data_IF_808389782550
#
_entry.id   IF_808389782550
#
_cell.length_a   1.000
_cell.length_b   1.000
_cell.length_c   1.000
_cell.angle_alpha   90.00
_cell.angle_beta   90.00
_cell.angle_gamma   90.00
#
_symmetry.space_group_name_H-M   'P 1'
#
loop_
_entity.id
_entity.type
_entity.pdbx_description
1 polymer ?
#
# COMPACT_ATOMS: atom_id res chain seq x y z
N UNK A 1 -0.37 -7.26 6.78
CA UNK A 1 0.43 -7.84 7.58
C UNK A 1 0.84 -8.19 8.27
N UNK A 2 1.14 -9.12 9.72
CA UNK A 2 2.58 -8.67 10.99
C UNK A 2 3.34 -8.22 10.48
N UNK A 3 4.05 -8.24 11.61
CA UNK A 3 5.45 -7.28 11.36
C UNK A 3 6.53 -8.28 11.65
N UNK A 4 7.47 -9.12 11.17
CA UNK A 4 8.52 -9.80 11.89
C UNK A 4 9.66 -9.24 11.58
N UNK A 5 10.46 -9.25 12.71
CA UNK A 5 11.54 -8.73 12.50
C UNK A 5 11.91 -6.82 11.50
N UNK A 6 10.81 -6.60 12.26
CA UNK A 6 10.60 -5.05 11.10
C UNK A 6 10.68 -5.19 9.63
N UNK A 7 9.80 -6.12 9.67
CA UNK A 7 9.70 -6.35 7.84
C UNK A 7 8.55 -6.77 7.39
N UNK A 8 7.70 -7.26 6.52
CA UNK A 8 6.02 -7.98 6.29
C UNK A 8 6.56 -9.47 6.41
N UNK A 9 5.57 -9.83 6.61
CA UNK A 9 5.98 -12.09 6.43
C UNK A 9 6.58 -12.14 5.29
N UNK A 10 7.33 -12.72 5.73
CA UNK A 10 8.25 -13.57 4.30
C UNK A 10 7.15 -14.08 3.04
N UNK A 11 6.26 -14.61 3.73
CA UNK A 11 4.82 -15.12 2.63
C UNK A 11 4.23 -14.07 1.97
N UNK A 12 4.39 -12.97 2.78
CA UNK A 12 3.57 -11.83 1.76
C UNK A 12 4.67 -11.07 0.45
N UNK A 13 6.02 -11.16 0.78
CA UNK A 13 6.72 -10.79 0.44
C UNK A 13 7.00 -11.54 -0.79
N UNK A 14 7.25 -12.99 -0.33
CA UNK A 14 7.49 -13.72 -2.06
C UNK A 14 5.93 -13.80 -2.56
N UNK A 15 5.10 -13.53 -1.97
CA UNK A 15 4.24 -13.94 -3.08
C UNK A 15 4.04 -12.14 -4.56
N UNK A 16 4.40 -11.21 -2.92
CA UNK A 16 4.36 -9.87 -3.66
C UNK A 16 5.21 -9.49 -4.66
N UNK A 17 6.56 -10.25 -4.39
CA UNK A 17 7.90 -10.12 -5.73
C UNK A 17 7.16 -11.17 -7.16
N UNK A 18 6.72 -11.97 -6.41
CA UNK A 18 6.62 -12.53 -7.68
C UNK A 18 5.03 -12.26 -8.44
N UNK A 19 4.27 -11.65 -8.30
CA UNK A 19 3.01 -10.91 -8.52
C UNK A 19 3.76 -9.34 -9.36
N UNK A 20 4.16 -8.86 -8.63
CA UNK A 20 4.38 -7.57 -8.75
C UNK A 20 5.41 -7.40 -9.46
N UNK A 21 6.53 -8.44 -9.80
CA UNK A 21 7.61 -8.43 -10.69
C UNK A 21 7.12 -8.24 -12.53
N UNK A 22 6.35 -9.95 -11.84
CA UNK A 22 5.87 -10.74 -13.29
C UNK A 22 4.91 -9.71 -14.38
N UNK A 23 3.70 -8.94 -13.35
CA UNK A 23 1.80 -8.95 -13.71
C UNK A 23 2.57 -6.94 -12.96
N UNK A 24 3.15 -6.50 -12.34
CA UNK A 24 2.89 -5.16 -12.05
C UNK A 24 2.66 -4.23 -12.81
N UNK A 25 2.34 -4.11 -13.90
CA UNK A 25 1.64 -3.08 -14.48
C UNK A 25 0.10 -3.34 -14.61
N UNK A 26 -0.63 -4.35 -14.52
CA UNK A 26 -1.92 -4.71 -14.72
C UNK A 26 -2.55 -3.87 -13.17
N UNK A 27 -1.64 -3.38 -12.26
CA UNK A 27 -1.66 -2.79 -11.36
C UNK A 27 -1.90 -1.28 -11.30
N UNK A 28 -1.29 -0.47 -12.38
CA UNK A 28 -1.05 1.14 -12.42
C UNK A 28 -2.56 1.21 -12.26
N UNK A 29 -2.14 2.38 -11.56
CA UNK A 29 -3.36 3.61 -11.02
C UNK A 29 -4.68 2.87 -10.42
N UNK A 30 -4.76 1.93 -9.69
CA UNK A 30 -5.13 1.03 -8.55
C UNK A 30 -4.88 1.52 -7.51
N UNK A 31 -5.77 2.32 -6.85
CA UNK A 31 -5.43 2.95 -5.13
C UNK A 31 -5.10 1.00 -4.62
N UNK A 32 -4.61 1.79 -3.73
CA UNK A 32 -4.11 0.62 -2.81
C UNK A 32 -3.51 0.83 -1.43
N UNK A 33 -3.62 0.23 -0.16
CA UNK A 33 -3.16 0.66 0.72
C UNK A 33 -2.14 -0.84 1.52
N UNK A 34 -1.45 -0.01 2.39
CA UNK A 34 -0.82 -1.42 2.90
C UNK A 34 -0.99 -0.86 4.44
N UNK A 35 -1.42 -2.11 5.00
CA UNK A 35 -1.60 -1.95 6.70
C UNK A 35 -0.56 -3.18 7.24
N UNK A 36 -0.36 -2.57 8.10
CA UNK A 36 0.92 -3.65 9.21
C UNK A 36 0.41 -3.64 10.91
N UNK A 37 0.58 -4.57 11.59
CA UNK A 37 0.28 -4.91 12.92
C UNK A 37 1.42 -5.85 13.29
N UNK A 38 2.12 -4.79 14.40
CA UNK A 38 2.62 -5.08 15.48
C UNK A 38 2.73 -5.41 16.73
N UNK A 39 3.44 -6.18 18.02
CA UNK A 39 2.87 -6.14 19.82
C UNK A 39 3.54 -4.47 19.83
N UNK A 40 4.64 -4.13 19.62
CA UNK A 40 5.13 -2.72 19.33
C UNK A 40 6.01 -1.93 18.15
N UNK A 41 7.54 -2.98 18.00
CA UNK A 41 7.95 -2.01 16.74
C UNK A 41 8.45 -2.58 15.70
N UNK A 42 8.51 -2.21 14.97
CA UNK A 42 8.85 -2.27 13.68
C UNK A 42 7.96 -2.03 12.62
N UNK A 43 6.76 -1.37 12.86
CA UNK A 43 6.16 -1.25 11.92
C UNK A 43 5.96 -0.39 11.05
N UNK A 44 6.89 0.84 11.12
CA UNK A 44 7.38 1.76 10.34
C UNK A 44 8.30 1.34 9.16
N UNK A 45 8.98 0.46 9.43
CA UNK A 45 9.80 -0.09 8.33
C UNK A 45 9.14 -1.55 7.68
N UNK A 46 8.27 -2.37 7.94
CA UNK A 46 7.39 -2.76 7.55
C UNK A 46 6.65 -2.57 6.24
N UNK A 47 5.62 -0.85 7.08
CA UNK A 47 5.34 -0.14 6.17
C UNK A 47 5.54 1.01 4.78
N UNK A 48 7.15 0.88 4.82
CA UNK A 48 7.87 1.41 4.31
C UNK A 48 7.78 0.63 3.29
N UNK A 49 8.33 -0.83 3.51
CA UNK A 49 8.38 -1.99 2.42
C UNK A 49 7.11 -2.23 1.53
N UNK A 50 5.83 -2.12 2.19
CA UNK A 50 4.84 -2.81 1.26
C UNK A 50 4.20 -1.46 0.53
N UNK A 51 5.03 -0.44 0.82
CA UNK A 51 4.48 0.78 -0.07
C UNK A 51 5.26 0.79 -1.27
N UNK A 52 6.17 0.55 -1.27
CA UNK A 52 7.27 0.63 -2.19
C UNK A 52 7.04 -0.44 -3.67
N UNK A 53 6.11 -1.78 -3.09
CA UNK A 53 5.63 -2.42 -4.43
C UNK A 53 4.81 -1.43 -5.44
N UNK A 54 4.29 -0.90 -4.20
CA UNK A 54 2.94 0.06 -4.94
C UNK A 54 3.61 1.20 -5.52
N UNK A 55 4.34 2.09 -5.47
CA UNK A 55 5.00 3.19 -5.44
C UNK A 55 5.79 2.75 -6.81
N UNK A 56 6.23 1.61 -7.13
CA UNK A 56 7.08 1.19 -8.33
C UNK A 56 6.27 0.66 -9.31
N UNK A 57 4.30 0.67 -8.89
CA UNK A 57 4.13 -0.35 -9.61
C UNK A 57 2.63 0.96 -10.06
N UNK A 58 3.41 2.38 -9.94
CA UNK A 58 2.41 3.44 -10.39
C UNK A 58 1.26 3.76 -9.53
N UNK A 59 0.93 2.75 -8.91
CA UNK A 59 -0.29 2.71 -7.98
C UNK A 59 -0.20 3.76 -6.78
N UNK A 60 -1.44 4.47 -6.66
CA UNK A 60 -1.67 5.68 -5.69
C UNK A 60 -1.60 5.24 -4.45
N UNK A 61 -1.11 5.66 -3.41
CA UNK A 61 -0.88 4.56 -2.03
C UNK A 61 -2.16 5.73 -1.15
N UNK A 62 -2.82 5.04 -0.61
CA UNK A 62 -4.14 5.68 -0.05
C UNK A 62 -3.70 6.09 1.34
N UNK A 63 -3.92 7.35 1.82
CA UNK A 63 -3.34 7.68 3.61
C UNK A 63 -4.37 7.72 4.10
N UNK A 64 -4.23 7.42 5.67
CA UNK A 64 -5.35 7.93 6.68
C UNK A 64 -5.00 9.39 7.08
N UNK A 65 -5.14 9.17 8.58
CA UNK A 65 -4.35 10.58 9.31
C UNK A 65 -3.31 10.37 9.87
N UNK A 66 -2.39 8.95 9.76
CA UNK A 66 -1.45 8.90 10.29
C UNK A 66 -0.57 7.27 9.72
N UNK A 67 0.35 6.92 9.51
CA UNK A 67 0.87 5.60 9.11
C UNK A 67 -0.18 4.19 9.30
N UNK A 68 -0.59 3.83 8.36
CA UNK A 68 -1.52 2.63 8.71
C UNK A 68 -1.02 1.20 8.99
N UNK A 69 -1.23 1.39 10.44
CA UNK A 69 -0.67 0.29 11.74
C UNK A 69 -2.01 0.16 12.30
N UNK A 70 -1.75 -0.72 13.59
CA UNK A 70 -2.16 -1.31 14.56
C UNK A 70 -1.30 -1.77 15.54
N UNK A 71 -1.82 -1.77 16.84
CA UNK A 71 -0.40 -2.48 17.63
C UNK A 71 -1.88 -3.46 18.71
N UNK A 72 -0.91 -4.48 19.08
CA UNK A 72 -1.54 -5.71 19.98
C UNK A 72 -0.95 -7.29 19.83
N UNK A 73 -0.55 -8.01 20.56
CA UNK A 73 -0.39 -9.65 20.72
C UNK A 73 -1.47 -10.26 20.47
N UNK A 74 -2.39 -9.72 20.62
CA UNK A 74 -3.89 -10.81 19.77
C UNK A 74 -4.53 -9.52 19.10
N UNK A 75 -5.83 -10.26 18.61
CA UNK A 75 -7.25 -9.64 18.35
C UNK A 75 -7.56 -8.87 19.03
N UNK A 76 -8.04 -8.94 20.51
CA UNK A 76 -8.45 -8.12 21.50
C UNK A 76 -7.77 -6.92 22.06
N UNK A 77 -6.68 -7.25 22.36
CA UNK A 77 -5.35 -5.81 22.33
C UNK A 77 -5.39 -5.13 21.08
N UNK A 78 -5.66 -5.32 19.73
CA UNK A 78 -5.88 -4.94 18.45
C UNK A 78 -7.18 -3.68 18.58
N UNK A 79 -7.97 -4.57 18.70
CA UNK A 79 -9.78 -3.46 19.13
C UNK A 79 -9.66 -2.70 20.53
N UNK A 80 -8.61 -2.93 21.33
CA UNK A 80 -8.50 -2.15 22.31
C UNK A 80 -7.35 -0.77 22.35
N UNK A 81 -6.62 -0.72 20.62
CA UNK A 81 -5.61 0.33 20.19
C UNK A 81 -7.05 1.20 19.60
N UNK A 82 -7.12 2.15 20.70
CA UNK A 82 -8.34 3.06 19.93
C UNK A 82 -7.71 4.13 18.72
N UNK A 83 -6.24 4.33 18.72
CA UNK A 83 -5.74 5.44 17.87
C UNK A 83 -5.56 4.79 16.33
N UNK A 84 -5.43 3.22 16.46
CA UNK A 84 -4.98 1.98 15.47
C UNK A 84 -6.29 1.99 14.83
N UNK A 85 -7.43 1.55 15.04
CA UNK A 85 -8.70 1.53 14.84
C UNK A 85 -9.33 2.73 14.36
N UNK A 86 -9.02 4.14 14.86
CA UNK A 86 -9.18 5.12 14.22
C UNK A 86 -9.12 5.45 12.97
N UNK A 87 -7.16 4.74 12.30
CA UNK A 87 -6.36 5.42 11.47
C UNK A 87 -7.13 4.20 10.49
N UNK A 88 -7.69 2.75 10.97
CA UNK A 88 -8.15 1.58 9.94
C UNK A 88 -9.67 2.27 9.58
N UNK A 89 -10.39 2.82 10.34
CA UNK A 89 -11.60 3.56 9.76
C UNK A 89 -11.80 4.92 9.01
N UNK A 90 -10.47 5.35 9.24
CA UNK A 90 -10.05 6.65 8.10
C UNK A 90 -9.58 6.32 6.99
N UNK A 91 -8.56 5.11 7.15
CA UNK A 91 -8.15 4.37 5.75
C UNK A 91 -9.45 3.57 4.91
N UNK A 92 -10.24 3.12 5.34
CA UNK A 92 -11.47 2.23 4.78
C UNK A 92 -12.39 3.78 3.88
N UNK A 93 -12.53 4.78 4.67
CA UNK A 93 -13.35 5.83 3.84
C UNK A 93 -12.40 6.50 2.74
N UNK A 94 -11.32 6.89 3.13
CA UNK A 94 -10.24 6.95 2.21
C UNK A 94 -10.62 6.73 1.20
N UNK A 95 -9.86 5.48 1.04
CA UNK A 95 -9.64 4.80 -0.17
C UNK A 95 -11.00 4.15 -0.97
N UNK A 96 -12.12 3.93 -0.16
CA UNK A 96 -13.84 3.96 -0.64
C UNK A 96 -13.71 5.52 -1.67
N UNK A 97 -13.55 6.27 -1.03
CA UNK A 97 -13.86 7.95 -1.51
C UNK A 97 -12.77 7.97 -2.77
N UNK A 98 -11.52 8.03 -2.46
CA UNK A 98 -10.65 7.59 -4.35
C UNK A 98 -11.07 6.90 -5.05
N UNK A 99 -11.47 5.83 -4.69
CA UNK A 99 -12.26 4.42 -5.35
C UNK A 99 -12.81 4.78 -6.47
N UNK A 100 -14.41 5.41 -5.60
CA UNK A 100 -15.39 6.20 -6.17
C UNK A 100 -14.97 7.03 -6.62
N UNK A 101 -14.04 8.23 -6.75
CA UNK A 101 -13.87 9.66 -7.58
C UNK A 101 -13.33 8.76 -8.86
N UNK A 102 -12.17 7.70 -8.87
CA UNK A 102 -11.65 7.17 -10.09
C UNK A 102 -13.14 6.73 -11.16
N UNK A 103 -14.24 5.96 -10.21
CA UNK A 103 -15.14 5.58 -11.26
C UNK A 103 -15.94 6.51 -11.87
N UNK A 104 -16.28 7.19 -11.37
CA UNK A 104 -16.97 8.74 -11.73
C UNK A 104 -16.36 9.03 -13.16
N UNK A 105 -14.63 9.50 -12.45
CA UNK A 105 -14.00 10.30 -13.33
C UNK A 105 -13.68 9.29 -15.13
N UNK A 106 -13.61 8.22 -15.19
CA UNK A 106 -13.93 7.08 -15.86
C UNK A 106 -14.99 7.24 -16.91
N UNK A 107 -16.35 7.47 -16.33
CA UNK A 107 -17.38 7.64 -16.83
C UNK A 107 -17.27 8.87 -17.41
N UNK A 108 -16.53 10.13 -17.24
CA UNK A 108 -16.61 11.55 -17.69
C UNK A 108 -15.74 11.61 -18.41
N UNK A 109 -14.60 10.51 -18.92
CA UNK A 109 -13.19 10.64 -19.83
C UNK A 109 -12.47 10.45 -19.93
N UNK A 110 -12.03 10.86 -18.03
CA UNK A 110 -10.90 11.51 -17.43
C UNK A 110 -10.09 9.79 -17.50
N UNK A 111 -9.30 9.80 -18.24
CA UNK A 111 -8.27 8.43 -18.31
C UNK A 111 -7.26 8.72 -17.80
N UNK A 112 -6.38 7.58 -17.14
CA UNK A 112 -5.43 7.87 -16.14
C UNK A 112 -4.18 8.04 -17.51
N UNK A 113 -2.95 8.45 -17.13
CA UNK A 113 -1.73 9.62 -17.90
C UNK A 113 -1.33 8.24 -18.63
N UNK A 114 -0.80 8.12 -19.76
CA UNK A 114 0.07 7.06 -20.84
C UNK A 114 1.17 7.66 -20.18
N UNK A 115 2.19 6.10 -20.08
CA UNK A 115 3.50 6.15 -19.93
C UNK A 115 4.32 6.60 -20.65
N UNK A 116 5.48 7.56 -20.43
CA UNK A 116 6.13 8.28 -21.21
C UNK A 116 6.92 7.18 -22.39
N UNK A 117 6.75 7.37 -23.35
CA UNK A 117 7.52 6.59 -24.61
C UNK A 117 8.59 7.17 -24.97
N UNK A 118 9.67 6.78 -25.88
CA UNK A 118 10.10 5.54 -25.02
C UNK A 118 10.70 5.69 -23.68
N UNK A 119 10.51 4.57 -23.18
CA UNK A 119 11.07 4.55 -21.53
C UNK A 119 12.98 4.12 -21.51
N UNK A 120 13.48 5.51 -20.89
CA UNK A 120 14.55 6.11 -20.82
C UNK A 120 15.01 5.53 -19.75
N UNK A 121 16.55 4.53 -19.94
CA UNK A 121 16.76 3.58 -18.53
C UNK A 121 18.08 4.88 -17.79
N UNK A 122 18.34 5.02 -16.98
CA UNK A 122 19.48 5.43 -16.26
C UNK A 122 20.49 4.28 -16.32
N UNK A 123 22.20 4.22 -16.63
CA UNK A 123 22.65 3.21 -16.73
C UNK A 123 24.43 3.72 -16.56
N UNK A 124 24.51 4.33 -16.05
CA UNK A 124 25.82 4.82 -15.42
C UNK A 124 27.50 3.93 -15.43
N UNK A 125 26.91 2.67 -15.48
CA UNK A 125 27.75 1.23 -15.18
C UNK A 125 28.39 1.23 -16.25
N UNK A 126 29.85 1.27 -17.05
CA UNK A 126 30.41 0.95 -17.97
C UNK A 126 31.33 -0.23 -18.13
#
# INVERSE_FOLDING_TARGET
>A
SPVHYAAISGALTSFMDRVFYGKGKIFRYKPAAGIVSARRGGTTAAFDQVNKYFTISSMPVVSSKYWNMVHGSNPDQVRQDEEGMQIMRQLGRNLAWMVKSFAIAKEHGIEPPKPESPRKWTNFIR
#
